data_IF_730498429598
#
_entry.id   IF_730498429598
#
_cell.length_a   1.000
_cell.length_b   1.000
_cell.length_c   1.000
_cell.angle_alpha   90.00
_cell.angle_beta   90.00
_cell.angle_gamma   90.00
#
_symmetry.space_group_name_H-M   'P 1'
#
loop_
_entity.id
_entity.type
_entity.pdbx_description
1 polymer ?
#
# COMPACT_ATOMS: atom_id res chain seq x y z
N UNK A 1 -16.58 -3.84 -8.17
CA UNK A 1 -15.61 -4.43 -7.38
C UNK A 1 -15.07 -3.07 -6.59
N UNK A 2 -14.62 -3.71 -5.57
CA UNK A 2 -14.37 -2.40 -4.81
C UNK A 2 -12.31 -3.09 -5.14
N UNK A 3 -11.61 -1.61 -5.13
CA UNK A 3 -10.28 -1.19 -5.08
C UNK A 3 -8.93 -1.14 -4.01
N UNK A 4 -8.12 -2.09 -4.35
CA UNK A 4 -7.36 -2.02 -3.01
C UNK A 4 -5.85 -1.08 -3.58
N UNK A 5 -5.06 -0.09 -3.31
CA UNK A 5 -3.87 0.22 -3.27
C UNK A 5 -2.57 -0.62 -2.89
N UNK A 6 -1.99 -1.22 -3.33
CA UNK A 6 -0.59 -2.01 -2.63
C UNK A 6 0.16 -0.92 -2.67
N UNK A 7 0.50 -0.40 -1.35
CA UNK A 7 1.53 0.37 -1.30
C UNK A 7 2.69 -0.36 -0.54
N UNK A 8 4.13 -0.21 -0.26
CA UNK A 8 5.02 -1.21 -0.21
C UNK A 8 6.25 -0.26 -0.21
N UNK A 9 7.26 -1.09 -0.18
CA UNK A 9 8.75 -0.59 -0.20
C UNK A 9 8.98 -1.00 -1.68
N UNK A 10 9.60 -0.49 -3.17
CA UNK A 10 9.63 -0.25 -4.45
C UNK A 10 10.42 -1.97 -5.11
N UNK A 11 10.92 -2.38 -3.95
CA UNK A 11 11.98 -3.71 -4.16
C UNK A 11 11.02 -5.35 -3.46
N UNK A 12 9.89 -4.59 -2.61
CA UNK A 12 8.89 -5.82 -2.21
C UNK A 12 7.75 -6.53 -3.40
N UNK A 13 8.19 -7.01 -4.01
CA UNK A 13 7.79 -7.76 -5.66
C UNK A 13 6.91 -9.04 -4.88
N UNK A 14 7.33 -9.36 -3.73
CA UNK A 14 7.03 -10.79 -3.92
C UNK A 14 5.71 -10.78 -2.41
N UNK A 15 5.57 -9.64 -2.00
CA UNK A 15 4.66 -9.12 -1.06
C UNK A 15 3.48 -8.57 -2.17
N UNK A 16 4.12 -7.97 -2.94
CA UNK A 16 2.47 -7.74 -4.07
C UNK A 16 2.29 -8.51 -4.92
N UNK A 17 3.25 -9.19 -5.23
CA UNK A 17 2.35 -10.81 -6.11
C UNK A 17 1.39 -11.03 -5.19
N UNK A 18 1.75 -11.57 -3.78
CA UNK A 18 1.15 -12.37 -2.79
C UNK A 18 -0.19 -11.81 -2.51
N UNK A 19 -0.08 -10.41 -2.25
CA UNK A 19 -1.01 -9.49 -1.64
C UNK A 19 -2.30 -9.47 -2.80
N UNK A 20 -1.76 -9.64 -3.90
CA UNK A 20 -2.70 -8.89 -5.43
C UNK A 20 -3.22 -10.71 -5.36
N UNK A 21 -2.92 -11.70 -5.52
CA UNK A 21 -3.88 -12.86 -5.52
C UNK A 21 -4.69 -13.32 -3.87
N UNK A 22 -4.26 -12.74 -3.04
CA UNK A 22 -5.31 -12.89 -1.77
C UNK A 22 -6.39 -11.82 -2.15
N UNK A 23 -6.38 -10.83 -2.51
CA UNK A 23 -7.04 -9.45 -2.42
C UNK A 23 -7.98 -10.39 -3.83
N UNK A 24 -7.71 -10.44 -5.00
CA UNK A 24 -8.38 -11.20 -6.34
C UNK A 24 -9.49 -12.15 -5.57
N UNK A 25 -8.90 -13.17 -4.50
CA UNK A 25 -9.84 -14.01 -3.98
C UNK A 25 -10.78 -14.11 -2.95
N UNK A 26 -10.16 -12.52 -2.05
CA UNK A 26 -11.18 -11.91 -1.64
C UNK A 26 -12.15 -11.28 -1.85
N UNK A 27 -12.40 -11.09 -3.23
CA UNK A 27 -13.44 -9.79 -4.31
C UNK A 27 -12.74 -8.66 -4.68
N UNK A 28 -11.79 -8.28 -4.41
CA UNK A 28 -11.21 -6.97 -4.01
C UNK A 28 -9.98 -6.97 -5.22
N UNK A 29 -10.57 -5.67 -6.24
CA UNK A 29 -9.52 -5.08 -7.59
C UNK A 29 -7.90 -4.69 -6.69
N UNK A 30 -7.07 -5.59 -6.87
CA UNK A 30 -5.90 -4.57 -7.00
C UNK A 30 -5.12 -3.76 -7.80
N UNK A 31 -4.51 -2.84 -7.36
CA UNK A 31 -4.21 -1.76 -8.03
C UNK A 31 -2.40 -1.76 -7.14
N UNK A 32 -1.79 -2.27 -8.34
CA UNK A 32 -0.77 -2.18 -8.28
C UNK A 32 0.17 -0.96 -8.67
N UNK A 33 1.14 0.28 -7.86
CA UNK A 33 1.87 1.20 -8.42
C UNK A 33 3.14 0.66 -9.35
N UNK A 34 3.92 -0.37 -9.12
CA UNK A 34 4.80 -0.86 -9.76
C UNK A 34 4.50 -1.43 -11.31
N UNK A 35 2.85 -1.54 -11.57
CA UNK A 35 2.85 -1.41 -13.29
C UNK A 35 3.41 -0.44 -13.69
N UNK A 36 3.67 1.02 -13.28
CA UNK A 36 4.68 1.63 -13.69
C UNK A 36 5.98 1.72 -12.66
N UNK A 37 6.94 0.84 -13.36
CA UNK A 37 8.33 0.46 -12.81
C UNK A 37 9.03 1.47 -13.16
N UNK A 38 9.90 2.34 -12.38
CA UNK A 38 10.73 3.58 -12.58
C UNK A 38 11.96 2.82 -11.86
N UNK A 39 11.99 1.69 -11.01
CA UNK A 39 13.02 0.94 -10.48
C UNK A 39 14.73 1.47 -10.99
N UNK A 40 14.24 1.71 -12.24
CA UNK A 40 15.83 1.74 -13.27
C UNK A 40 16.18 3.02 -13.38
N UNK A 41 15.09 4.20 -12.94
CA UNK A 41 15.49 5.57 -13.02
C UNK A 41 14.85 6.66 -12.69
N UNK A 42 14.56 6.83 -11.60
CA UNK A 42 13.42 7.61 -11.04
C UNK A 42 13.63 9.53 -11.12
N UNK A 43 15.07 9.56 -11.55
CA UNK A 43 15.33 10.83 -11.10
C UNK A 43 14.37 11.37 -12.49
N UNK A 44 13.91 12.53 -12.27
CA UNK A 44 13.23 12.93 -13.55
C UNK A 44 12.06 12.56 -13.46
N UNK A 45 11.51 11.63 -12.82
CA UNK A 45 10.40 11.27 -13.38
C UNK A 45 9.68 11.56 -11.60
N UNK A 46 10.12 12.21 -10.53
CA UNK A 46 9.35 12.16 -9.46
C UNK A 46 7.57 12.62 -9.87
N UNK A 47 7.52 13.71 -10.32
CA UNK A 47 6.35 14.21 -10.79
C UNK A 47 5.35 13.42 -10.99
N UNK A 48 5.88 12.42 -12.40
CA UNK A 48 4.89 11.43 -12.47
C UNK A 48 4.53 10.13 -11.88
N UNK A 49 6.02 10.05 -11.34
CA UNK A 49 5.57 8.56 -10.01
C UNK A 49 4.20 8.94 -9.34
N UNK A 50 4.77 10.29 -8.28
CA UNK A 50 3.81 10.95 -7.11
C UNK A 50 2.49 11.14 -7.99
N UNK A 51 2.49 11.70 -8.82
CA UNK A 51 0.79 11.98 -9.46
C UNK A 51 0.22 10.55 -9.77
N UNK A 52 0.89 10.02 -10.65
CA UNK A 52 0.13 8.83 -10.78
C UNK A 52 -0.20 7.76 -9.52
N UNK A 53 0.81 7.98 -8.64
CA UNK A 53 0.16 6.93 -7.08
C UNK A 53 -1.11 7.47 -6.79
N UNK A 54 -0.75 9.01 -6.34
CA UNK A 54 -1.82 9.92 -6.18
C UNK A 54 -3.12 9.43 -6.90
N UNK A 55 -3.11 9.41 -7.63
CA UNK A 55 -4.48 9.29 -8.37
C UNK A 55 -4.84 7.95 -8.37
N UNK A 56 -4.13 6.69 -8.38
CA UNK A 56 -4.65 5.74 -8.42
C UNK A 56 -5.19 5.45 -6.62
N UNK A 57 -4.48 6.02 -5.61
CA UNK A 57 -5.12 5.90 -4.74
C UNK A 57 -6.40 6.65 -4.45
N UNK A 58 -6.58 7.36 -4.86
CA UNK A 58 -7.63 8.16 -5.17
C UNK A 58 -8.74 7.77 -5.79
N UNK A 59 -8.34 6.59 -6.08
CA UNK A 59 -9.69 5.56 -7.09
C UNK A 59 -10.09 4.46 -6.28
N UNK A 60 -9.61 4.45 -4.99
CA UNK A 60 -9.26 3.46 -4.21
C UNK A 60 -10.17 3.69 -3.12
N UNK A 61 -10.93 2.38 -2.50
CA UNK A 61 -11.79 1.86 -1.43
C UNK A 61 -10.65 1.80 -0.22
N UNK A 62 -9.80 1.33 -0.21
CA UNK A 62 -8.60 0.95 0.37
C UNK A 62 -7.39 1.15 -0.07
N UNK A 63 -6.47 1.30 0.99
CA UNK A 63 -5.00 0.87 1.24
C UNK A 63 -4.35 -0.01 1.53
N UNK A 64 -3.61 -0.90 1.44
CA UNK A 64 -2.74 -1.83 2.12
C UNK A 64 -1.18 -1.44 1.73
N UNK A 65 -1.25 -1.21 3.33
CA UNK A 65 0.59 -0.41 3.05
C UNK A 65 1.08 -1.67 4.01
N UNK A 66 2.45 -2.30 3.28
CA UNK A 66 3.51 -2.94 3.94
C UNK A 66 4.45 -1.88 4.58
N UNK A 67 4.96 -2.41 5.63
CA UNK A 67 5.93 -1.95 6.24
C UNK A 67 6.59 -2.70 7.04
N UNK A 68 7.13 -3.61 6.23
CA UNK A 68 8.22 -4.85 6.72
C UNK A 68 9.46 -4.32 6.90
N UNK A 69 9.90 -3.01 6.65
CA UNK A 69 10.87 -2.47 7.09
C UNK A 69 10.32 -1.25 7.31
N UNK A 70 11.16 0.47 7.28
CA UNK A 70 10.84 1.63 7.32
C UNK A 70 10.55 2.02 6.10
N UNK A 71 10.00 2.47 5.38
CA UNK A 71 9.90 2.86 3.78
C UNK A 71 9.05 4.66 3.75
N UNK A 72 9.93 5.47 3.36
CA UNK A 72 9.17 6.89 3.28
C UNK A 72 7.94 7.09 2.76
N UNK A 73 7.90 6.43 1.62
CA UNK A 73 7.27 6.50 -0.05
C UNK A 73 5.99 6.30 0.64
N UNK A 74 6.20 4.34 1.29
CA UNK A 74 4.61 3.99 1.87
C UNK A 74 3.96 5.03 2.92
N UNK A 75 4.78 5.73 3.85
CA UNK A 75 4.25 6.11 5.11
C UNK A 75 3.66 7.63 4.38
N UNK A 76 4.41 7.95 3.11
CA UNK A 76 3.59 9.43 2.36
C UNK A 76 2.28 9.01 2.03
N UNK A 77 2.29 7.88 1.16
CA UNK A 77 0.87 7.19 0.77
C UNK A 77 -0.19 7.06 1.77
N UNK A 78 0.54 6.33 2.74
CA UNK A 78 -0.86 6.31 3.93
C UNK A 78 -0.92 7.05 4.39
N UNK A 79 -0.38 8.19 4.82
CA UNK A 79 -0.88 9.83 5.39
C UNK A 79 -1.99 10.27 4.40
N UNK A 80 -1.30 10.21 2.97
CA UNK A 80 -2.44 10.46 1.87
C UNK A 80 -3.38 10.42 2.04
N UNK A 81 -3.86 8.71 1.88
CA UNK A 81 -4.73 7.82 2.00
C UNK A 81 -5.89 8.23 2.98
N UNK A 82 -5.45 8.33 4.49
CA UNK A 82 -5.47 9.05 5.37
C UNK A 82 -6.21 10.22 5.42
N UNK A 83 -5.64 11.47 5.33
CA UNK A 83 -6.31 12.25 4.98
C UNK A 83 -7.08 12.93 3.88
N UNK A 84 -7.25 11.86 3.13
CA UNK A 84 -8.40 11.60 2.09
C UNK A 84 -9.66 11.23 2.78
N UNK A 85 -9.45 10.06 3.87
CA UNK A 85 -10.99 8.98 4.40
C UNK A 85 -10.85 8.09 3.50
N UNK A 86 -9.75 7.42 2.99
CA UNK A 86 -9.54 6.04 2.24
C UNK A 86 -9.00 5.09 3.39
N UNK A 87 -9.34 4.25 3.81
CA UNK A 87 -8.91 3.18 5.06
C UNK A 87 -8.00 2.68 4.10
N UNK A 88 -7.06 3.17 5.33
CA UNK A 88 -5.70 2.13 5.74
C UNK A 88 -5.28 0.50 6.43
N UNK A 89 -5.06 -0.18 5.52
CA UNK A 89 -4.93 -1.24 6.63
C UNK A 89 -3.28 -1.96 6.46
N UNK A 90 -2.74 -1.79 7.80
CA UNK A 90 -1.34 -2.12 7.64
C UNK A 90 -0.72 -3.89 7.76
N UNK A 91 -0.09 -3.91 7.08
CA UNK A 91 0.80 -5.38 6.92
C UNK A 91 2.38 -4.73 7.47
N UNK A 92 2.79 -5.51 8.93
CA UNK A 92 4.02 -5.25 9.16
C UNK A 92 4.91 -6.66 9.54
N UNK A 93 4.56 -8.20 8.82
CA UNK A 93 5.36 -9.45 8.53
C UNK A 93 5.60 -8.91 9.97
N UNK A 94 5.44 -8.80 11.18
CA UNK A 94 5.60 -8.84 12.53
C UNK A 94 7.03 -8.05 13.01
N UNK A 95 7.34 -7.09 12.10
CA UNK A 95 7.97 -5.63 12.82
C UNK A 95 6.76 -4.47 13.51
N UNK A 96 7.87 -3.82 13.89
CA UNK A 96 6.98 -2.99 15.56
C UNK A 96 6.57 -1.71 14.80
N UNK A 97 5.26 -1.44 14.56
CA UNK A 97 5.13 -0.37 14.09
C UNK A 97 5.60 1.03 14.22
N UNK A 98 6.25 1.94 13.53
CA UNK A 98 5.72 3.43 14.19
C UNK A 98 4.59 3.92 14.94
N UNK A 99 4.70 4.69 15.61
CA UNK A 99 3.49 5.57 16.14
C UNK A 99 2.44 5.87 15.06
N UNK A 100 3.41 6.99 13.74
CA UNK A 100 2.73 7.41 13.25
C UNK A 100 1.72 6.50 12.35
N UNK A 101 2.28 5.37 12.31
CA UNK A 101 1.68 4.47 10.95
C UNK A 101 0.66 3.60 11.80
N UNK A 102 0.35 3.53 13.27
CA UNK A 102 -0.11 3.35 14.17
C UNK A 102 -1.67 4.12 13.57
N UNK A 103 -1.49 5.47 14.21
CA UNK A 103 -2.40 6.62 14.18
C UNK A 103 -3.04 6.60 12.53
N UNK A 104 -2.76 6.55 11.18
CA UNK A 104 -3.51 6.63 10.48
C UNK A 104 -3.67 4.63 10.10
N UNK A 105 -3.33 4.07 10.84
CA UNK A 105 -4.21 2.73 10.52
C UNK A 105 -5.48 2.10 10.80
N UNK A 106 -6.29 2.13 9.73
CA UNK A 106 -7.69 1.40 10.45
C UNK A 106 -7.46 0.43 11.57
N UNK A 107 -6.24 -0.90 11.53
CA UNK A 107 -5.66 -1.67 11.83
C UNK A 107 -4.50 -2.06 11.49
N UNK A 108 -3.54 -2.92 12.40
CA UNK A 108 -2.44 -3.49 11.93
C UNK A 108 -2.20 -4.78 11.94
N UNK A 109 -1.58 -5.19 10.63
CA UNK A 109 -1.34 -7.02 11.09
C UNK A 109 -0.22 -7.82 10.75
N UNK A 110 0.31 -8.49 11.66
CA UNK A 110 1.22 -9.01 11.48
C UNK A 110 1.56 -10.26 10.34
N UNK A 111 -0.18 -10.16 9.87
CA UNK A 111 0.30 -11.48 8.85
C UNK A 111 -0.37 -11.25 7.80
N UNK A 112 -0.07 -11.24 6.27
CA UNK A 112 -0.93 -11.07 5.01
C UNK A 112 -2.01 -10.93 5.00
N UNK A 113 -2.37 -12.64 5.51
CA UNK A 113 -3.74 -12.72 5.11
C UNK A 113 -4.58 -12.51 6.26
N UNK A 114 -4.26 -11.87 7.32
CA UNK A 114 -5.06 -11.29 8.44
C UNK A 114 -5.72 -9.75 7.65
N UNK A 115 -4.48 -9.69 7.30
CA UNK A 115 -4.64 -7.72 6.64
C UNK A 115 -5.26 -7.50 5.69
N UNK A 116 -5.67 -8.71 4.58
CA UNK A 116 -6.60 -8.91 3.75
C UNK A 116 -7.79 -9.37 4.25
N UNK A 117 -7.98 -9.97 4.96
CA UNK A 117 -9.04 -10.60 5.87
C UNK A 117 -9.65 -8.80 6.26
N UNK A 118 -8.97 -8.15 6.83
CA UNK A 118 -9.69 -6.92 7.30
C UNK A 118 -9.90 -6.15 6.44
N UNK A 119 -9.85 -6.06 4.82
CA UNK A 119 -10.15 -5.25 3.66
C UNK A 119 -11.86 -4.84 3.79
#
# INVERSE_FOLDING_TARGET
>A
MPRVYLAGPPFADEYRIRASALAVAAGWEPVDPMRRDFRGGTEGHEAEIVDGDLADIGSCDAVLAAFTAPDEGTAMEAWYAHSRGVRVIVYTGGTRPHPWTVYVAESVHALLEHAIAAL
#
